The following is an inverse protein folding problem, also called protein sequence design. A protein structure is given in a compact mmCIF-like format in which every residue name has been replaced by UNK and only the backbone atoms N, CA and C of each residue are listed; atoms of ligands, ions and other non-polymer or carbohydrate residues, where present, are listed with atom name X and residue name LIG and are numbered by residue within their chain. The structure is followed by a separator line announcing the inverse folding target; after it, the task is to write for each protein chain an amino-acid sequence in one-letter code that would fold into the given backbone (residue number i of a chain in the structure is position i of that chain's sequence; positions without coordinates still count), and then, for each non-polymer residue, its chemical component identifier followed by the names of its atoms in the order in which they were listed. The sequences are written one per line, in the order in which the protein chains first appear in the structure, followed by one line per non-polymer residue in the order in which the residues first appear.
data_IF_442029765530
#
_entry.id   IF_442029765530
#
_cell.length_a   1.000
_cell.length_b   1.000
_cell.length_c   1.000
_cell.angle_alpha   90.00
_cell.angle_beta   90.00
_cell.angle_gamma   90.00
#
_symmetry.space_group_name_H-M   'P 1'
#
loop_
_entity.id
_entity.type
_entity.pdbx_description
1 polymer ?
#
# COMPACT_ATOMS: atom_id res chain seq x y z
N UNK A 1 -8.14 11.27 7.41
CA UNK A 1 -8.51 9.97 6.99
C UNK A 1 -7.62 9.11 5.63
N UNK A 2 -7.30 9.93 4.98
CA UNK A 2 -6.51 9.61 3.55
C UNK A 2 -5.15 9.18 4.50
N UNK A 3 -4.07 10.41 4.81
CA UNK A 3 -3.37 10.43 5.07
C UNK A 3 -2.98 9.04 6.18
N UNK A 4 -4.11 8.56 7.32
CA UNK A 4 -3.80 7.33 7.75
C UNK A 4 -4.09 6.36 7.38
N UNK A 5 -4.76 6.13 6.13
CA UNK A 5 -4.87 4.88 4.92
C UNK A 5 -3.05 5.00 4.34
N UNK A 6 -2.72 6.03 4.05
CA UNK A 6 -1.33 5.73 3.31
C UNK A 6 -0.40 5.61 4.45
N UNK A 7 -0.32 5.97 6.12
CA UNK A 7 0.47 5.82 6.96
C UNK A 7 0.18 3.74 7.28
N UNK A 8 -1.08 3.86 7.48
CA UNK A 8 -1.18 1.91 7.44
C UNK A 8 -0.46 1.36 6.52
N UNK A 9 -0.57 1.64 5.16
CA UNK A 9 -0.01 0.83 3.93
C UNK A 9 1.78 1.49 3.63
N UNK A 10 2.05 2.22 4.70
CA UNK A 10 3.23 2.24 4.58
C UNK A 10 3.99 3.26 4.10
N UNK A 11 3.14 4.02 3.04
CA UNK A 11 3.28 4.90 1.70
C UNK A 11 3.74 6.66 2.97
N UNK A 12 2.96 6.84 4.06
CA UNK A 12 2.33 7.77 4.09
C UNK A 12 3.10 8.89 4.59
N UNK A 13 4.82 8.64 4.60
CA UNK A 13 5.80 9.48 4.90
C UNK A 13 6.20 10.02 3.50
N UNK A 14 6.37 8.98 2.53
CA UNK A 14 6.29 9.77 0.82
C UNK A 14 5.45 10.49 0.46
N UNK A 15 4.34 10.36 1.13
CA UNK A 15 2.96 11.09 0.33
C UNK A 15 2.67 12.20 1.03
N UNK A 16 2.67 13.33 0.14
CA UNK A 16 2.24 14.88 0.53
C UNK A 16 0.82 15.36 -0.15
N UNK A 17 0.28 16.25 0.52
CA UNK A 17 -1.04 16.64 0.11
C UNK A 17 -0.74 18.05 -0.71
N UNK A 18 -0.74 18.23 -2.19
CA UNK A 18 -0.35 18.73 -3.43
C UNK A 18 -1.70 19.78 -3.25
N UNK A 19 -1.34 21.31 -3.58
CA UNK A 19 -2.35 21.77 -4.53
C UNK A 19 -2.30 21.68 -5.51
N UNK A 20 -3.85 21.38 -6.30
CA UNK A 20 -3.42 20.91 -7.61
C UNK A 20 -4.96 21.77 -8.24
N UNK A 21 -4.80 21.45 -9.95
CA UNK A 21 -6.04 22.12 -10.38
C UNK A 21 -7.40 21.23 -10.25
N UNK A 22 -8.25 22.39 -9.71
CA UNK A 22 -9.53 22.01 -9.92
C UNK A 22 -10.31 21.25 -11.06
N UNK A 23 -9.59 21.53 -12.41
CA UNK A 23 -9.91 20.60 -13.43
C UNK A 23 -11.47 21.16 -14.23
N UNK A 24 -11.81 19.83 -14.40
CA UNK A 24 -13.52 20.21 -14.88
C UNK A 24 -14.39 19.76 -13.22
N UNK A 25 -13.82 19.71 -12.56
CA UNK A 25 -15.05 19.17 -11.22
C UNK A 25 -15.41 20.76 -10.58
N UNK A 26 -14.08 21.42 -10.75
CA UNK A 26 -14.61 22.81 -10.00
C UNK A 26 -13.38 24.15 -9.77
N UNK A 27 -13.76 25.14 -10.18
CA UNK A 27 -12.85 26.42 -10.20
C UNK A 27 -11.54 26.69 -9.06
N UNK A 28 -12.24 26.44 -8.27
CA UNK A 28 -11.02 26.27 -7.00
C UNK A 28 -10.28 24.99 -6.43
N UNK A 29 -9.07 25.52 -6.09
CA UNK A 29 -8.34 24.46 -6.04
C UNK A 29 -8.82 23.05 -5.49
N UNK A 30 -7.66 21.92 -6.54
CA UNK A 30 -8.18 20.22 -5.40
C UNK A 30 -7.13 20.26 -4.48
N UNK A 31 -6.83 18.78 -3.79
CA UNK A 31 -5.83 18.55 -3.04
C UNK A 31 -5.85 17.16 -3.28
N UNK A 32 -4.63 17.14 -4.03
CA UNK A 32 -3.98 15.42 -4.58
C UNK A 32 -2.73 14.73 -3.48
N UNK A 33 -3.09 13.75 -3.17
CA UNK A 33 -2.54 13.25 -2.59
C UNK A 33 -1.37 12.60 -3.32
N UNK A 34 -0.28 13.09 -3.00
CA UNK A 34 1.08 12.57 -4.52
C UNK A 34 1.93 11.73 -3.29
N UNK A 35 2.43 11.00 -3.52
CA UNK A 35 3.37 9.57 -3.38
C UNK A 35 4.54 9.81 -4.38
N UNK A 36 5.95 10.66 -4.12
CA UNK A 36 7.12 9.99 -4.01
C UNK A 36 7.18 9.07 -5.09
N UNK A 37 7.00 9.22 -6.34
CA UNK A 37 7.29 7.87 -7.29
C UNK A 37 8.44 7.72 -8.36
N UNK A 38 9.32 6.80 -8.97
CA UNK A 38 10.63 7.71 -10.02
C UNK A 38 9.68 7.34 -11.27
N UNK A 39 8.70 6.71 -11.46
CA UNK A 39 7.90 5.97 -12.71
C UNK A 39 6.70 6.70 -12.56
N UNK A 40 6.42 7.83 -11.56
CA UNK A 40 4.98 8.72 -11.47
C UNK A 40 4.75 9.53 -12.68
N UNK A 41 3.99 10.26 -13.21
CA UNK A 41 3.51 10.49 -14.03
C UNK A 41 3.51 12.12 -13.57
N UNK A 42 3.28 12.69 -12.73
CA UNK A 42 3.31 13.79 -12.09
C UNK A 42 4.54 14.49 -11.67
N UNK A 43 4.71 16.27 -11.41
CA UNK A 43 6.00 16.65 -11.05
C UNK A 43 5.36 17.39 -10.02
N UNK A 44 5.73 17.24 -8.75
CA UNK A 44 5.31 17.75 -7.27
C UNK A 44 6.32 18.73 -6.91
N UNK A 45 6.26 19.93 -6.73
CA UNK A 45 6.95 20.89 -6.34
C UNK A 45 6.68 21.19 -4.63
N UNK A 46 7.58 20.49 -4.03
CA UNK A 46 7.79 20.72 -2.42
C UNK A 46 8.24 22.28 -1.68
N UNK A 47 7.72 23.22 -1.32
CA UNK A 47 8.39 24.22 -0.81
C UNK A 47 9.16 24.09 1.07
N UNK A 48 10.40 23.46 0.69
CA UNK A 48 11.23 23.51 1.94
C UNK A 48 11.02 24.11 3.13
N UNK A 49 10.73 24.54 2.85
CA UNK A 49 11.14 26.50 3.82
C UNK A 49 9.07 26.27 4.78
N UNK A 50 8.36 25.96 3.89
CA UNK A 50 6.63 26.06 4.56
C UNK A 50 6.69 24.79 4.55
N UNK A 51 6.37 24.18 4.09
CA UNK A 51 5.80 22.65 3.75
C UNK A 51 5.06 22.53 2.89
N UNK A 52 4.53 23.32 2.31
CA UNK A 52 3.11 23.50 1.06
C UNK A 52 3.85 22.92 -0.66
N UNK A 53 3.33 21.88 -0.64
CA UNK A 53 3.44 20.95 -1.81
C UNK A 53 2.58 21.32 -2.75
N UNK A 54 2.74 21.60 -4.68
CA UNK A 54 2.51 22.46 -5.15
C UNK A 54 2.32 21.07 -6.61
N UNK A 55 1.11 20.61 -7.48
CA UNK A 55 1.17 20.33 -8.41
C UNK A 55 1.68 21.07 -9.56
N UNK A 56 2.69 20.74 -10.70
CA UNK A 56 3.20 21.52 -11.63
C UNK A 56 1.97 22.29 -12.34
N UNK A 57 0.93 22.24 -12.46
CA UNK A 57 0.29 23.15 -13.14
C UNK A 57 -0.17 24.38 -12.16
N UNK A 58 -0.20 24.53 -11.06
CA UNK A 58 -0.38 25.30 -9.95
C UNK A 58 0.50 25.47 -9.43
N UNK A 59 2.08 25.74 -9.57
CA UNK A 59 3.12 25.99 -8.63
C UNK A 59 3.31 27.37 -8.95
N UNK A 60 3.78 28.03 -7.77
CA UNK A 60 4.14 29.36 -8.14
C UNK A 60 5.08 30.02 -9.14
N UNK A 61 5.19 30.92 -9.79
CA UNK A 61 5.95 31.67 -10.66
C UNK A 61 7.53 31.96 -10.36
N UNK A 62 8.26 31.09 -10.93
CA UNK A 62 10.09 31.03 -10.39
C UNK A 62 10.19 29.68 -9.79
N UNK A 63 9.24 28.77 -9.11
CA UNK A 63 9.60 27.97 -8.13
C UNK A 63 10.40 27.06 -8.90
N UNK A 64 11.14 26.73 -9.92
CA UNK A 64 11.81 25.89 -11.28
C UNK A 64 13.09 26.30 -10.80
N UNK A 65 13.68 27.69 -10.51
CA UNK A 65 14.97 27.72 -10.37
C UNK A 65 15.57 28.12 -8.96
N UNK A 66 14.42 28.19 -7.85
CA UNK A 66 14.24 28.36 -6.85
C UNK A 66 14.65 27.19 -5.71
N UNK A 67 15.70 27.28 -5.07
CA UNK A 67 16.58 25.94 -4.32
C UNK A 67 15.96 25.97 -3.14
N UNK A 68 14.53 26.68 -2.61
CA UNK A 68 13.58 26.05 -1.54
C UNK A 68 12.79 25.40 -1.93
N UNK A 69 12.36 24.77 -3.13
CA UNK A 69 11.70 23.99 -3.87
C UNK A 69 12.50 22.79 -3.66
N UNK A 70 11.88 21.62 -3.78
CA UNK A 70 12.11 20.37 -3.80
C UNK A 70 11.58 19.80 -5.12
N UNK A 71 11.69 19.47 -6.03
CA UNK A 71 11.28 19.07 -7.44
C UNK A 71 11.04 17.59 -7.62
N UNK A 72 10.23 16.46 -7.38
CA UNK A 72 10.06 15.32 -7.55
C UNK A 72 9.05 14.67 -8.53
N UNK A 73 9.76 13.54 -9.22
CA UNK A 73 8.18 12.98 -9.18
C UNK A 73 7.45 12.22 -8.60
N UNK A 74 6.18 11.95 -8.65
CA UNK A 74 5.07 11.35 -7.92
C UNK A 74 4.13 10.90 -8.67
N UNK A 75 3.29 9.90 -7.87
CA UNK A 75 2.07 9.22 -8.97
C UNK A 75 1.29 9.71 -7.82
N UNK A 76 -0.09 10.38 -8.32
CA UNK A 76 -1.24 10.97 -7.76
C UNK A 76 -2.12 9.14 -6.59
N UNK A 77 -2.25 9.42 -5.61
CA UNK A 77 -2.68 8.14 -5.42
C UNK A 77 -4.04 8.57 -4.67
N UNK A 78 -4.58 9.63 -4.43
CA UNK A 78 -5.69 10.16 -4.56
C UNK A 78 -6.35 11.48 -4.57
N UNK A 79 -7.52 12.32 -4.64
CA UNK A 79 -7.72 13.54 -4.47
C UNK A 79 -9.02 13.72 -3.80
N UNK A 80 -9.39 15.13 -3.48
CA UNK A 80 -10.34 15.81 -3.21
C UNK A 80 -10.77 16.94 -3.55
N UNK A 81 -12.21 17.21 -4.06
CA UNK A 81 -12.62 18.07 -4.58
C UNK A 81 -13.72 19.11 -4.08
N UNK A 82 -13.36 20.53 -3.66
CA UNK A 82 -14.46 21.04 -3.08
C UNK A 82 -15.72 21.26 -4.89
N UNK A 83 -16.50 20.38 -5.02
CA UNK A 83 -17.65 20.68 -5.99
C UNK A 83 -18.48 21.94 -5.85
N UNK A 84 -18.71 22.01 -4.50
CA UNK A 84 -19.63 23.15 -4.12
C UNK A 84 -20.68 23.22 -4.87
N UNK A 85 -21.80 23.60 -5.68
CA UNK A 85 -23.00 23.75 -5.64
C UNK A 85 -23.65 23.28 -7.41
N UNK A 86 -22.24 23.22 -8.01
CA UNK A 86 -22.06 23.04 -9.62
C UNK A 86 -23.20 22.25 -9.97
N UNK A 87 -22.84 20.57 -9.75
CA UNK A 87 -23.83 19.66 -9.95
C UNK A 87 -24.65 19.45 -9.16
N UNK A 88 -25.14 19.98 -8.18
CA UNK A 88 -26.30 20.07 -7.61
C UNK A 88 -27.58 21.20 -8.06
N UNK A 89 -26.79 22.00 -8.63
CA UNK A 89 -27.81 23.04 -9.63
C UNK A 89 -28.19 22.21 -10.51
N UNK A 90 -27.35 21.92 -11.61
CA UNK A 90 -27.14 21.31 -12.53
C UNK A 90 -28.74 19.83 -12.72
N UNK A 91 -29.25 19.57 -11.67
CA UNK A 91 -29.69 18.45 -11.38
C UNK A 91 -31.04 19.37 -10.78
N UNK A 92 -31.14 20.12 -9.97
CA UNK A 92 -32.14 20.39 -9.00
C UNK A 92 -32.19 20.00 -7.71
N UNK A 93 -30.78 19.54 -6.87
CA UNK A 93 -30.82 18.59 -5.81
C UNK A 93 -30.66 19.46 -5.04
N UNK A 94 -32.08 20.26 -4.23
CA UNK A 94 -31.68 20.84 -3.05
C UNK A 94 -32.59 20.44 -1.79
N UNK A 95 -32.60 20.86 -0.63
CA UNK A 95 -32.81 20.67 0.57
C UNK A 95 -33.86 21.69 1.29
N UNK A 96 -34.45 21.33 2.32
CA UNK A 96 -36.12 22.87 2.68
C UNK A 96 -34.53 23.12 3.82
N UNK A 97 -34.25 24.24 3.90
CA UNK A 97 -33.41 25.29 5.29
C UNK A 97 -34.57 25.11 6.38
N UNK A 98 -34.06 25.67 7.54
CA UNK A 98 -34.98 26.06 8.92
C UNK A 98 -36.12 27.24 8.31
N UNK A 99 -35.62 28.16 7.45
CA UNK A 99 -36.21 29.13 6.97
C UNK A 99 -37.56 29.10 5.99
N UNK A 100 -37.84 28.02 5.54
CA UNK A 100 -38.50 27.36 4.46
C UNK A 100 -37.86 27.44 3.23
N UNK A 101 -36.90 27.93 3.42
CA UNK A 101 -36.42 28.33 1.27
C UNK A 101 -35.57 26.83 1.11
N UNK A 102 -35.61 26.73 -0.27
CA UNK A 102 -35.28 26.18 -0.88
C UNK A 102 -33.37 26.06 -1.37
N UNK A 103 -32.65 25.55 -0.96
CA UNK A 103 -31.41 25.87 -1.27
C UNK A 103 -30.47 24.71 -1.51
N UNK A 104 -29.84 24.47 -2.55
CA UNK A 104 -28.64 23.88 -3.20
C UNK A 104 -27.81 23.12 -2.34
N UNK A 105 -27.89 21.43 -2.21
CA UNK A 105 -26.91 20.63 -1.48
C UNK A 105 -25.02 20.98 -1.87
N UNK A 106 -24.56 21.37 -1.22
CA UNK A 106 -22.99 21.46 -0.86
C UNK A 106 -22.73 20.20 -1.25
N UNK A 107 -22.04 20.24 -2.51
CA UNK A 107 -20.72 18.64 -2.51
C UNK A 107 -19.92 18.92 -2.50
N UNK A 108 -18.60 17.53 -2.16
CA UNK A 108 -17.32 17.69 -2.78
C UNK A 108 -17.68 16.22 -3.05
N UNK A 109 -16.29 16.10 -3.55
CA UNK A 109 -16.04 14.49 -4.21
C UNK A 109 -14.39 13.81 -3.69
N UNK A 110 -14.32 12.48 -2.68
CA UNK A 110 -13.24 12.15 -2.21
C UNK A 110 -12.78 10.77 -3.36
N UNK A 111 -11.73 10.66 -4.09
CA UNK A 111 -11.01 9.68 -4.29
C UNK A 111 -10.23 9.15 -4.16
N UNK A 112 -9.99 7.53 -3.97
CA UNK A 112 -8.41 7.24 -3.84
C UNK A 112 -8.11 5.60 -4.91
N UNK A 113 -7.03 6.09 -5.55
CA UNK A 113 -6.83 5.59 -7.03
C UNK A 113 -6.24 3.80 -6.23
N UNK A 114 -6.75 3.10 -6.38
CA UNK A 114 -6.82 1.79 -5.60
C UNK A 114 -6.25 0.86 -5.94
N UNK A 115 -6.31 0.72 -7.50
CA UNK A 115 -5.87 -0.07 -8.38
C UNK A 115 -4.50 0.78 -8.59
N UNK A 116 -3.71 2.02 -9.15
CA UNK A 116 -2.95 2.27 -8.98
C UNK A 116 -2.03 2.36 -7.33
N UNK A 117 -2.39 2.13 -5.99
CA UNK A 117 -2.02 2.34 -5.02
C UNK A 117 -1.32 0.61 -5.23
N UNK A 118 -1.68 -0.13 -6.34
CA UNK A 118 -1.02 -2.08 -6.26
C UNK A 118 0.32 -1.46 -6.98
N UNK A 119 0.36 -0.77 -8.12
CA UNK A 119 1.43 -0.08 -8.83
C UNK A 119 2.82 0.63 -7.80
N UNK A 120 1.97 1.82 -7.52
CA UNK A 120 2.76 2.51 -6.44
C UNK A 120 3.90 1.74 -5.28
N UNK A 121 2.72 0.81 -4.73
CA UNK A 121 2.98 -0.23 -3.62
C UNK A 121 4.58 -1.21 -4.11
N UNK A 122 4.14 -2.06 -5.32
CA UNK A 122 4.84 -2.40 -5.97
C UNK A 122 6.41 -1.77 -6.22
N UNK A 123 6.09 -0.77 -6.43
CA UNK A 123 7.89 0.18 -7.18
C UNK A 123 8.38 1.01 -5.50
N UNK A 124 7.44 0.95 -4.75
CA UNK A 124 8.27 1.48 -3.34
C UNK A 124 9.04 0.08 -2.82
N UNK A 125 8.00 -1.04 -2.55
CA UNK A 125 8.86 -1.95 -1.74
C UNK A 125 8.91 -3.24 -2.81
N UNK A 126 9.75 -3.19 -3.18
CA UNK A 126 10.19 -4.29 -4.30
C UNK A 126 11.63 -4.43 -3.84
N UNK A 127 12.48 -5.52 -4.49
CA UNK A 127 13.90 -6.08 -4.47
C UNK A 127 14.26 -6.43 -6.13
N UNK A 128 15.43 -6.89 -5.99
CA UNK A 128 16.31 -7.66 -7.20
C UNK A 128 14.80 -9.09 -7.59
N UNK A 129 14.24 -9.56 -6.54
CA UNK A 129 14.02 -10.79 -6.37
C UNK A 129 12.20 -10.79 -6.22
N UNK A 130 12.06 -9.91 -6.21
CA UNK A 130 10.43 -9.14 -6.43
C UNK A 130 9.66 -8.50 -5.17
N UNK A 131 8.34 -8.62 -4.82
CA UNK A 131 7.40 -7.81 -3.92
C UNK A 131 7.69 -7.71 -2.68
N UNK A 132 7.99 -6.95 -1.74
CA UNK A 132 7.96 -6.90 -0.35
C UNK A 132 6.69 -6.04 0.16
N UNK A 133 5.43 -7.06 0.32
CA UNK A 133 4.12 -6.30 0.78
C UNK A 133 4.48 -5.67 2.39
N UNK A 134 3.73 -4.25 2.39
CA UNK A 134 3.69 -4.32 3.72
C UNK A 134 2.51 -4.89 4.34
N UNK A 135 2.13 -5.70 5.09
CA UNK A 135 1.49 -6.20 6.00
C UNK A 135 0.13 -6.09 5.81
N UNK A 136 -0.12 -5.21 6.00
CA UNK A 136 -1.64 -4.44 6.10
C UNK A 136 -2.86 -4.59 4.78
N UNK A 137 -1.31 -5.43 3.70
CA UNK A 137 -2.11 -4.73 2.32
C UNK A 137 -1.73 -6.63 1.59
N UNK A 138 -0.76 -7.57 2.15
CA UNK A 138 -0.18 -8.63 1.86
C UNK A 138 -0.92 -9.13 1.26
N UNK A 139 -0.89 -10.19 0.09
CA UNK A 139 -2.65 -11.26 -0.24
C UNK A 139 -2.54 -12.39 1.15
N UNK A 140 -1.23 -12.81 1.50
CA UNK A 140 -1.11 -13.50 2.29
C UNK A 140 0.06 -13.56 3.51
N UNK A 141 -0.07 -13.36 4.71
CA UNK A 141 0.81 -12.87 5.79
C UNK A 141 2.10 -13.96 6.10
N UNK A 142 1.77 -15.67 5.30
CA UNK A 142 2.49 -16.07 5.30
C UNK A 142 2.61 -17.28 4.00
N UNK A 143 4.04 -17.58 3.49
CA UNK A 143 3.70 -18.37 2.63
C UNK A 143 4.35 -19.77 2.66
N UNK A 144 3.95 -21.28 2.98
CA UNK A 144 4.05 -22.23 3.38
C UNK A 144 4.98 -22.74 2.24
N UNK A 145 6.48 -23.06 1.96
CA UNK A 145 6.70 -24.14 1.04
C UNK A 145 6.81 -25.51 1.96
N UNK A 146 6.20 -26.35 0.74
CA UNK A 146 6.25 -27.71 1.20
C UNK A 146 7.39 -28.41 0.20
N UNK A 147 8.53 -29.22 1.20
CA UNK A 147 9.39 -30.26 0.50
C UNK A 147 9.33 -31.47 1.17
N UNK A 148 7.77 -31.94 0.11
CA UNK A 148 7.38 -33.57 0.69
C UNK A 148 6.92 -33.54 2.42
N UNK A 149 6.73 -32.92 2.65
CA UNK A 149 6.28 -32.59 4.42
C UNK A 149 4.88 -32.41 4.68
N UNK A 150 3.59 -33.35 3.76
CA UNK A 150 2.42 -32.50 3.43
C UNK A 150 1.30 -32.81 5.01
N UNK A 151 1.79 -33.84 5.23
CA UNK A 151 1.31 -34.33 6.92
C UNK A 151 1.59 -32.98 8.01
N UNK A 152 2.60 -32.59 7.77
CA UNK A 152 3.05 -31.39 8.85
C UNK A 152 2.70 -30.44 8.51
N UNK A 153 3.03 -29.97 7.58
CA UNK A 153 2.42 -28.96 6.71
C UNK A 153 0.86 -28.45 6.86
N UNK A 154 0.33 -29.53 6.59
CA UNK A 154 -1.28 -29.41 6.69
C UNK A 154 -1.37 -28.82 8.48
N UNK A 155 -0.95 -29.67 8.84
CA UNK A 155 -0.90 -29.30 10.57
C UNK A 155 -0.89 -27.85 11.02
N UNK A 156 0.01 -27.42 10.68
CA UNK A 156 0.85 -25.49 10.50
C UNK A 156 0.05 -25.37 9.59
N UNK A 157 -1.08 -25.02 8.70
CA UNK A 157 -1.58 -24.74 7.39
C UNK A 157 -3.13 -24.63 8.85
N UNK A 158 -3.20 -25.51 9.16
CA UNK A 158 -5.12 -25.59 10.33
C UNK A 158 -4.66 -24.86 10.94
N UNK A 159 -3.31 -24.64 11.89
CA UNK A 159 -2.92 -24.01 13.08
C UNK A 159 -2.94 -22.47 12.62
N UNK A 160 -2.45 -22.14 11.71
CA UNK A 160 -2.39 -20.37 11.09
C UNK A 160 -4.08 -20.20 10.70
N UNK A 161 -4.70 -20.91 9.85
CA UNK A 161 -5.96 -20.59 9.58
C UNK A 161 -6.94 -20.78 11.15
N UNK A 162 -7.02 -21.53 12.21
CA UNK A 162 -7.78 -21.57 13.31
C UNK A 162 -7.29 -20.43 14.46
N UNK A 163 -6.17 -19.65 14.05
CA UNK A 163 -6.09 -18.36 14.43
C UNK A 163 -5.94 -16.90 13.52
N UNK A 164 -6.81 -17.42 12.56
CA UNK A 164 -7.25 -16.31 11.56
C UNK A 164 -6.02 -15.38 10.93
N UNK A 165 -4.64 -16.29 10.69
CA UNK A 165 -3.63 -16.16 9.97
C UNK A 165 -4.41 -16.59 8.34
N UNK A 166 -4.34 -15.96 6.91
CA UNK A 166 -4.24 -16.51 6.26
C UNK A 166 -2.77 -17.01 5.45
N UNK A 167 -2.47 -17.96 5.19
CA UNK A 167 -1.26 -18.53 4.52
C UNK A 167 -1.82 -19.13 3.08
N UNK A 168 -0.38 -18.96 2.07
CA UNK A 168 -0.57 -19.69 0.70
C UNK A 168 0.00 -21.01 0.96
N UNK A 169 -0.54 -22.10 0.82
CA UNK A 169 0.63 -23.26 1.14
C UNK A 169 0.80 -23.90 -0.37
N UNK A 170 2.42 -23.57 -0.56
CA UNK A 170 2.65 -23.89 -2.00
C UNK A 170 3.29 -25.56 -2.13
N UNK A 171 2.06 -26.73 -2.19
CA UNK A 171 2.06 -27.85 -2.57
C UNK A 171 2.72 -28.71 -3.61
N UNK A 172 3.10 -27.55 -4.26
CA UNK A 172 3.44 -27.81 -6.20
C UNK A 172 4.08 -28.78 -6.46
N UNK A 173 4.04 -30.03 -7.11
CA UNK A 173 5.36 -30.56 -7.24
C UNK A 173 6.30 -29.53 -7.94
N UNK A 174 7.81 -28.88 -7.82
CA UNK A 174 8.33 -27.98 -8.31
C UNK A 174 10.03 -28.12 -7.40
N UNK A 175 10.78 -27.80 -7.89
CA UNK A 175 12.12 -28.04 -7.47
C UNK A 175 12.16 -26.79 -6.60
N UNK A 176 12.99 -27.14 -5.04
CA UNK A 176 12.87 -25.76 -3.65
C UNK A 176 13.02 -24.54 -4.74
N UNK A 177 14.31 -24.43 -5.46
CA UNK A 177 14.52 -23.40 -5.66
C UNK A 177 13.32 -22.85 -7.20
N UNK A 178 12.58 -23.24 -7.21
CA UNK A 178 11.75 -22.94 -8.41
C UNK A 178 10.90 -22.56 -7.04
N UNK A 179 10.38 -22.75 -5.58
CA UNK A 179 9.42 -22.82 -4.96
C UNK A 179 10.17 -21.43 -4.44
N UNK A 180 11.10 -21.54 -3.67
CA UNK A 180 12.05 -20.25 -3.56
C UNK A 180 11.90 -18.71 -4.16
N UNK A 181 12.11 -19.30 -5.87
CA UNK A 181 11.99 -18.13 -6.57
C UNK A 181 10.38 -17.13 -6.84
N UNK A 182 9.79 -18.05 -6.41
CA UNK A 182 8.00 -17.85 -6.69
C UNK A 182 7.93 -17.03 -5.25
N UNK A 183 7.81 -17.32 -3.89
CA UNK A 183 8.10 -16.92 -2.93
C UNK A 183 8.38 -15.61 -3.02
N UNK A 184 9.22 -15.71 -3.66
CA UNK A 184 10.47 -14.32 -2.63
C UNK A 184 9.53 -13.47 -4.23
N UNK A 185 9.29 -13.55 -5.34
CA UNK A 185 8.63 -13.16 -6.50
C UNK A 185 6.50 -12.18 -5.77
N UNK A 186 6.44 -13.22 -5.27
CA UNK A 186 5.11 -13.37 -4.71
C UNK A 186 4.74 -12.30 -3.85
N UNK A 187 6.26 -12.37 -2.62
CA UNK A 187 6.70 -11.08 -1.74
C UNK A 187 5.68 -11.19 -0.34
N UNK A 188 5.17 -12.26 -0.09
CA UNK A 188 4.69 -12.79 1.24
C UNK A 188 5.41 -12.34 2.26
N UNK A 189 4.80 -11.63 3.43
CA UNK A 189 6.33 -11.07 4.55
C UNK A 189 6.61 -12.04 5.17
N UNK A 190 6.25 -13.12 5.67
CA UNK A 190 6.93 -14.61 5.98
C UNK A 190 6.74 -15.53 5.51
N UNK A 191 7.86 -16.29 5.22
CA UNK A 191 8.11 -17.25 4.55
C UNK A 191 8.64 -18.39 5.55
N UNK A 192 7.59 -19.52 5.53
CA UNK A 192 8.16 -20.87 6.49
C UNK A 192 8.38 -21.67 5.59
N UNK A 193 9.43 -22.78 5.60
CA UNK A 193 9.91 -23.73 5.00
C UNK A 193 9.70 -25.35 6.05
N UNK A 194 8.92 -25.88 5.06
CA UNK A 194 8.86 -27.25 6.07
C UNK A 194 9.85 -28.18 5.08
N UNK A 195 10.58 -29.03 5.98
CA UNK A 195 11.86 -29.64 5.40
C UNK A 195 11.80 -30.88 6.34
N UNK A 196 12.44 -32.28 5.78
CA UNK A 196 12.93 -33.02 6.77
C UNK A 196 13.61 -32.41 7.58
N UNK A 197 14.75 -31.66 7.21
CA UNK A 197 16.35 -31.33 7.69
C UNK A 197 15.82 -30.55 8.98
N UNK A 198 14.87 -29.28 8.37
CA UNK A 198 14.11 -28.39 9.05
C UNK A 198 13.74 -29.18 10.67
N UNK A 199 12.57 -29.56 10.20
CA UNK A 199 11.95 -30.97 11.27
C UNK A 199 12.98 -31.78 12.19
N UNK A 200 13.77 -32.40 11.60
CA UNK A 200 14.93 -32.72 12.12
C UNK A 200 15.99 -31.71 13.50
N UNK A 201 15.80 -31.13 13.02
CA UNK A 201 16.41 -29.78 13.65
C UNK A 201 15.45 -28.80 14.72
N UNK A 202 14.84 -29.47 15.10
CA UNK A 202 12.90 -28.94 15.92
C UNK A 202 12.31 -27.96 15.52
N UNK A 203 12.09 -27.90 14.06
CA UNK A 203 11.08 -26.75 13.80
C UNK A 203 10.82 -26.80 12.70
N UNK A 204 10.44 -25.48 11.82
CA UNK A 204 11.10 -25.08 10.84
C UNK A 204 11.37 -24.30 10.60
N UNK A 205 11.94 -23.85 9.22
CA UNK A 205 13.14 -22.46 9.13
C UNK A 205 11.84 -21.04 8.66
N UNK A 206 12.40 -20.43 8.98
CA UNK A 206 11.23 -19.15 8.70
C UNK A 206 12.22 -17.91 8.48
N UNK A 207 12.24 -17.01 7.76
CA UNK A 207 12.43 -16.35 6.89
C UNK A 207 11.57 -15.03 6.70
N UNK A 208 11.68 -13.54 7.37
CA UNK A 208 11.03 -12.36 6.96
C UNK A 208 11.22 -12.19 5.58
N UNK A 209 10.22 -11.59 4.36
CA UNK A 209 10.68 -11.43 2.78
C UNK A 209 11.49 -10.24 2.90
N UNK A 210 12.08 -9.06 4.02
CA UNK A 210 12.83 -8.52 3.48
C UNK A 210 14.26 -8.50 4.63
N UNK A 211 13.95 -9.58 4.92
CA UNK A 211 15.46 -10.21 5.80
C UNK A 211 16.39 -10.94 4.85
N UNK A 212 17.39 -11.19 5.31
CA UNK A 212 18.85 -12.36 4.74
C UNK A 212 18.52 -13.67 5.22
N UNK A 213 18.68 -13.63 6.74
CA UNK A 213 18.52 -14.78 7.21
C UNK A 213 17.24 -15.78 7.94
N UNK A 214 17.61 -16.68 7.42
CA UNK A 214 16.55 -17.79 8.25
C UNK A 214 16.67 -17.99 9.99
N UNK A 215 15.90 -18.39 10.35
CA UNK A 215 15.97 -18.90 11.54
C UNK A 215 15.02 -20.46 12.15
N UNK A 216 15.42 -21.32 12.87
CA UNK A 216 14.94 -22.62 13.02
C UNK A 216 13.66 -22.33 14.00
N UNK A 217 12.56 -22.56 13.77
CA UNK A 217 11.51 -21.67 15.28
C UNK A 217 10.45 -23.63 15.48
N UNK A 218 10.48 -23.67 16.55
CA UNK A 218 9.69 -24.81 16.80
C UNK A 218 8.44 -24.69 16.65
N UNK A 219 7.84 -25.36 16.05
CA UNK A 219 5.85 -25.00 15.75
C UNK A 219 5.30 -24.72 16.91
N UNK A 220 5.48 -24.81 17.66
CA UNK A 220 4.69 -24.54 19.13
C UNK A 220 4.69 -23.14 18.99
N UNK A 221 6.08 -22.48 18.84
CA UNK A 221 6.70 -20.89 18.99
C UNK A 221 6.00 -20.36 17.72
N UNK A 222 6.03 -21.28 16.51
CA UNK A 222 5.39 -20.26 15.24
C UNK A 222 4.29 -19.23 15.34
N UNK A 223 3.58 -19.30 15.86
CA UNK A 223 2.45 -18.60 15.92
C UNK A 223 2.62 -17.40 16.68
N UNK A 224 3.14 -17.42 17.69
CA UNK A 224 4.14 -16.09 18.15
C UNK A 224 5.10 -15.51 17.58
N UNK A 225 5.59 -15.84 17.07
CA UNK A 225 6.84 -15.18 15.97
C UNK A 225 5.86 -14.23 14.74
N UNK A 226 4.77 -15.15 14.13
CA UNK A 226 3.92 -14.46 13.25
C UNK A 226 3.04 -13.54 13.66
N UNK A 227 2.53 -13.42 14.94
CA UNK A 227 2.04 -12.39 15.45
C UNK A 227 2.76 -11.25 15.60
N UNK A 228 4.03 -11.13 16.15
CA UNK A 228 5.32 -10.40 16.28
C UNK A 228 6.21 -9.89 15.31
N UNK A 229 5.40 -10.47 13.74
CA UNK A 229 6.47 -9.76 12.55
C UNK A 229 5.65 -7.99 12.54
#
# INVERSE_FOLDING_TARGET
MYMSIYKEIGIGKDTVIALASGGDFTNEFSHEFQTRCESGEDIVYLNKTTGVAYNKEVKPEGADTNSDFEIFNASEVGNIFPLGVKFTKAFGYEYTDKDGSKKPIIMSSYGIGTSRLMGVLVEKFHDDKGIIWPLSVAPFLVHIVDLQQPEETKKIYEKLKDAGIDALWDDREMSPGEKFADADLIGCPVRVLVSARSLQNGGVEVKRRNETENKIISVDKLMEYIKNV
#
